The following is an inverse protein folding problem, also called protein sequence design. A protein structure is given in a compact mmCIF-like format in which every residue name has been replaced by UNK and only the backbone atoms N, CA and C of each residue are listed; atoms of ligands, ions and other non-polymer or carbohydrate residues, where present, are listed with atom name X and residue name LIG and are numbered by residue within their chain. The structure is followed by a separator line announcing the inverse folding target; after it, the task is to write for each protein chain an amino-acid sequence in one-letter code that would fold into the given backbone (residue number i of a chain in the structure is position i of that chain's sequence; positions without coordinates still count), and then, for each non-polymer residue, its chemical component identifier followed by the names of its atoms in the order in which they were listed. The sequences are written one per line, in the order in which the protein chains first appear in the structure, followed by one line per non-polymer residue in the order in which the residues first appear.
data_IF_032229077418
#
_entry.id   IF_032229077418
#
_cell.length_a   1.000
_cell.length_b   1.000
_cell.length_c   1.000
_cell.angle_alpha   90.00
_cell.angle_beta   90.00
_cell.angle_gamma   90.00
#
_symmetry.space_group_name_H-M   'P 1'
#
loop_
_entity.id
_entity.type
_entity.pdbx_description
1 polymer ?
#
# COMPACT_ATOMS: atom_id res chain seq x y z
N UNK A 1 -40.38 -4.17 -97.66
CA UNK A 1 -40.72 -2.92 -96.57
C UNK A 1 -39.18 -2.58 -95.60
N UNK A 2 -38.73 -1.30 -95.51
CA UNK A 2 -37.57 -1.26 -94.57
C UNK A 2 -38.67 -0.98 -93.33
N UNK A 3 -37.52 -1.79 -92.05
CA UNK A 3 -37.02 -0.92 -90.66
C UNK A 3 -36.05 -1.45 -90.01
N UNK A 4 -35.95 0.03 -89.59
CA UNK A 4 -34.25 0.08 -89.17
C UNK A 4 -35.05 -0.45 -87.91
N UNK A 5 -33.52 -0.82 -86.83
CA UNK A 5 -33.14 -0.35 -85.53
C UNK A 5 -32.35 -1.50 -85.05
N UNK A 6 -31.18 -1.23 -83.74
CA UNK A 6 -29.82 -1.08 -84.04
C UNK A 6 -29.14 -2.03 -82.63
N UNK A 7 -27.54 -1.49 -83.26
CA UNK A 7 -26.94 -2.11 -82.01
C UNK A 7 -27.06 -1.50 -80.60
N UNK A 8 -26.76 -2.27 -79.28
CA UNK A 8 -26.84 -2.26 -77.97
C UNK A 8 -25.61 -2.53 -77.36
N UNK A 9 -24.09 -2.21 -76.91
CA UNK A 9 -23.52 -2.52 -76.24
C UNK A 9 -24.22 -2.54 -74.91
N UNK A 10 -23.27 -3.53 -74.14
CA UNK A 10 -23.08 -3.88 -73.16
C UNK A 10 -22.08 -2.91 -71.88
N UNK A 11 -22.67 -2.25 -71.15
CA UNK A 11 -22.14 -1.40 -70.06
C UNK A 11 -22.27 -2.21 -68.74
N UNK A 12 -20.79 -3.18 -67.79
CA UNK A 12 -21.05 -3.62 -66.85
C UNK A 12 -20.74 -2.24 -66.10
N UNK A 13 -21.90 -2.18 -64.74
CA UNK A 13 -21.80 -0.96 -63.96
C UNK A 13 -21.44 -2.34 -62.89
N UNK A 14 -20.40 -1.39 -62.26
CA UNK A 14 -19.72 -1.97 -60.63
C UNK A 14 -20.50 -0.69 -59.75
N UNK A 15 -21.22 -1.60 -58.66
CA UNK A 15 -21.90 -0.62 -57.77
C UNK A 15 -20.75 -0.58 -56.69
N UNK A 16 -20.00 0.22 -56.41
CA UNK A 16 -19.40 0.98 -54.93
C UNK A 16 -19.80 1.20 -54.30
N UNK A 17 -19.93 0.75 -52.78
CA UNK A 17 -20.45 0.39 -51.97
C UNK A 17 -19.29 1.95 -51.14
N UNK A 18 -19.98 3.29 -50.99
CA UNK A 18 -18.84 3.82 -50.24
C UNK A 18 -19.56 4.22 -49.07
N UNK A 19 -18.70 3.93 -47.91
CA UNK A 19 -19.26 3.87 -46.49
C UNK A 19 -18.55 5.07 -45.93
N UNK A 20 -19.79 6.10 -45.65
CA UNK A 20 -19.18 6.74 -44.77
C UNK A 20 -18.97 7.07 -43.65
N UNK A 21 -17.50 7.61 -43.42
CA UNK A 21 -16.96 8.16 -42.07
C UNK A 21 -17.52 8.87 -41.19
N UNK A 22 -18.62 8.60 -40.52
CA UNK A 22 -18.78 9.86 -39.65
C UNK A 22 -17.53 10.33 -38.57
N UNK A 23 -16.91 11.45 -38.12
CA UNK A 23 -16.16 11.92 -37.35
C UNK A 23 -16.64 11.16 -35.61
N UNK A 24 -16.00 10.78 -34.83
CA UNK A 24 -16.41 9.94 -33.39
C UNK A 24 -15.61 11.20 -32.79
N UNK A 25 -16.68 12.34 -32.11
CA UNK A 25 -16.91 13.04 -30.89
C UNK A 25 -16.19 12.74 -30.10
N UNK A 26 -14.82 12.70 -29.95
CA UNK A 26 -14.18 12.48 -28.39
C UNK A 26 -15.00 13.01 -27.21
N UNK A 27 -15.76 12.37 -26.43
CA UNK A 27 -16.36 13.12 -25.73
C UNK A 27 -14.96 13.28 -23.90
N UNK A 28 -15.33 14.56 -24.06
CA UNK A 28 -13.94 14.93 -22.71
C UNK A 28 -14.45 14.75 -21.77
N UNK A 29 -13.66 14.07 -20.89
CA UNK A 29 -14.22 14.00 -18.95
C UNK A 29 -14.17 15.43 -18.61
N UNK A 30 -15.51 15.32 -17.83
CA UNK A 30 -15.82 16.63 -16.89
C UNK A 30 -14.61 17.35 -16.08
N UNK A 31 -15.03 18.75 -15.91
CA UNK A 31 -13.63 19.39 -15.19
C UNK A 31 -13.84 18.85 -13.74
N UNK A 32 -12.77 18.65 -13.15
CA UNK A 32 -12.92 18.42 -11.68
C UNK A 32 -13.19 19.71 -10.67
N UNK A 33 -13.88 18.89 -9.61
CA UNK A 33 -14.86 19.73 -8.30
C UNK A 33 -12.87 20.08 -7.79
N UNK A 34 -13.13 20.87 -6.44
CA UNK A 34 -12.61 21.14 -5.55
C UNK A 34 -11.95 20.20 -4.91
N UNK A 35 -10.82 19.69 -4.99
CA UNK A 35 -9.98 17.98 -3.88
C UNK A 35 -10.29 18.28 -2.68
N UNK A 36 -10.68 17.11 -2.52
CA UNK A 36 -11.35 16.81 -0.75
C UNK A 36 -10.20 16.55 0.05
N UNK A 37 -10.96 17.27 0.96
CA UNK A 37 -9.88 17.83 2.45
C UNK A 37 -10.48 17.24 3.37
N UNK A 38 -9.72 16.30 4.24
CA UNK A 38 -10.35 15.26 5.94
C UNK A 38 -10.69 16.23 6.73
N UNK A 39 -10.06 17.88 6.83
CA UNK A 39 -10.61 18.49 7.67
C UNK A 39 -11.81 19.21 7.54
N UNK A 40 -12.32 19.67 6.15
CA UNK A 40 -13.02 20.10 5.77
C UNK A 40 -14.77 19.49 6.19
N UNK A 41 -15.45 20.19 6.66
CA UNK A 41 -17.19 19.10 6.40
C UNK A 41 -17.69 19.75 5.54
N UNK A 42 -18.81 18.49 5.01
CA UNK A 42 -18.98 18.23 4.33
C UNK A 42 -21.10 18.54 3.84
N UNK A 43 -21.82 18.97 4.00
CA UNK A 43 -23.29 18.65 3.73
C UNK A 43 -23.66 17.92 2.60
N UNK A 44 -24.67 17.23 2.22
CA UNK A 44 -25.67 16.02 1.40
C UNK A 44 -25.57 17.81 -0.11
N UNK A 45 -25.14 16.87 -0.93
CA UNK A 45 -24.84 17.51 -2.44
C UNK A 45 -23.36 18.18 -2.73
N UNK A 46 -22.70 18.54 -1.50
CA UNK A 46 -21.16 18.74 -1.53
C UNK A 46 -20.35 18.23 -2.74
N UNK A 47 -19.93 18.68 -3.19
CA UNK A 47 -19.31 18.25 -5.06
C UNK A 47 -18.09 18.00 -4.29
N UNK A 48 -16.42 17.09 -4.85
CA UNK A 48 -15.60 17.21 -4.52
C UNK A 48 -14.77 16.38 -5.32
N UNK A 49 -13.23 16.46 -6.09
CA UNK A 49 -12.28 15.62 -6.15
C UNK A 49 -11.62 14.77 -5.62
N UNK A 50 -11.94 13.31 -6.51
CA UNK A 50 -10.54 12.63 -5.21
C UNK A 50 -11.06 11.48 -6.16
N UNK A 51 -9.08 11.04 -6.41
CA UNK A 51 -8.70 9.79 -7.33
C UNK A 51 -9.36 10.12 -9.04
N UNK A 52 -9.32 10.73 -9.43
CA UNK A 52 -9.66 10.80 -10.42
C UNK A 52 -11.17 11.02 -10.74
N UNK A 53 -11.75 11.27 -9.80
CA UNK A 53 -13.19 11.04 -10.39
C UNK A 53 -13.88 12.55 -9.08
N UNK A 54 -15.07 12.84 -9.73
CA UNK A 54 -15.76 13.58 -9.04
C UNK A 54 -16.77 12.79 -8.19
N UNK A 55 -16.93 13.03 -6.88
CA UNK A 55 -18.05 12.67 -5.55
C UNK A 55 -19.14 13.60 -5.65
N UNK A 56 -20.48 13.01 -4.90
CA UNK A 56 -21.47 13.71 -4.25
C UNK A 56 -21.37 13.25 -3.06
N UNK A 57 -21.07 14.14 -2.23
CA UNK A 57 -21.60 13.75 -0.81
C UNK A 57 -23.47 13.59 -0.30
N UNK A 58 -23.63 12.66 -0.20
CA UNK A 58 -25.15 11.44 0.57
C UNK A 58 -25.57 12.69 1.66
N UNK A 59 -24.63 12.81 2.45
CA UNK A 59 -25.34 13.47 4.18
C UNK A 59 -24.06 14.04 4.62
N UNK A 60 -24.35 14.50 5.81
CA UNK A 60 -23.17 15.13 6.38
C UNK A 60 -21.87 14.16 6.91
N UNK A 61 -20.49 14.81 6.13
CA UNK A 61 -19.39 14.04 6.89
C UNK A 61 -18.42 14.52 6.63
N UNK A 62 -17.23 14.31 7.49
CA UNK A 62 -16.10 14.83 8.19
C UNK A 62 -14.65 13.54 7.69
N UNK A 63 -13.98 13.55 7.25
CA UNK A 63 -13.06 13.39 7.12
C UNK A 63 -13.24 11.32 6.98
N UNK A 64 -14.22 11.79 6.52
CA UNK A 64 -14.38 9.89 5.50
C UNK A 64 -13.90 10.67 3.80
N UNK A 65 -13.60 9.47 3.41
CA UNK A 65 -12.95 9.81 2.26
C UNK A 65 -13.62 8.68 1.28
N UNK A 66 -13.35 9.74 -0.06
CA UNK A 66 -14.66 9.22 -0.86
C UNK A 66 -13.86 8.07 -1.50
N UNK A 67 -14.48 6.78 -2.30
CA UNK A 67 -13.56 5.62 -2.95
C UNK A 67 -13.47 4.44 -1.19
N UNK A 68 -12.93 4.91 -0.26
CA UNK A 68 -12.79 4.24 0.79
C UNK A 68 -13.87 3.11 1.25
N UNK A 69 -14.87 2.66 0.27
CA UNK A 69 -15.46 1.68 1.30
C UNK A 69 -16.64 2.15 1.79
N UNK A 70 -16.89 3.85 1.92
CA UNK A 70 -18.34 4.33 3.14
C UNK A 70 -19.08 4.16 1.60
N UNK A 71 -20.33 4.27 2.36
CA UNK A 71 -21.41 4.72 1.41
C UNK A 71 -21.75 6.47 1.33
N UNK A 72 -21.50 7.58 1.82
CA UNK A 72 -21.24 8.54 1.98
C UNK A 72 -21.13 9.50 1.05
N UNK A 73 -20.11 8.86 -0.27
CA UNK A 73 -19.33 9.49 -1.11
C UNK A 73 -20.68 8.42 -2.49
N UNK A 74 -21.41 9.20 -3.54
CA UNK A 74 -21.52 8.98 -4.53
C UNK A 74 -20.83 9.38 -5.51
N UNK A 75 -20.53 8.07 -6.05
CA UNK A 75 -19.54 8.43 -7.57
C UNK A 75 -19.94 9.42 -8.57
N UNK A 76 -19.29 10.18 -9.16
CA UNK A 76 -20.09 11.27 -10.35
C UNK A 76 -19.09 11.22 -11.86
N UNK A 77 -18.38 10.05 -11.77
CA UNK A 77 -17.18 9.63 -12.87
C UNK A 77 -16.37 10.48 -13.31
N UNK A 78 -15.40 10.11 -13.67
CA UNK A 78 -14.12 10.64 -14.11
C UNK A 78 -14.12 11.63 -14.40
N UNK A 79 -12.85 12.73 -13.50
CA UNK A 79 -12.70 14.07 -14.26
C UNK A 79 -11.30 14.50 -14.36
N UNK A 80 -10.88 15.36 -15.29
CA UNK A 80 -9.36 15.67 -15.68
C UNK A 80 -9.43 15.52 -17.28
N UNK A 81 -8.42 16.01 -17.54
CA UNK A 81 -8.16 15.70 -19.12
C UNK A 81 -8.22 14.20 -19.60
N UNK A 82 -8.75 14.20 -20.78
CA UNK A 82 -8.83 13.26 -21.81
C UNK A 82 -7.08 12.09 -21.92
N UNK A 83 -6.58 10.42 -21.70
CA UNK A 83 -5.63 10.16 -22.23
C UNK A 83 -6.19 9.72 -23.49
N UNK A 84 -4.93 9.83 -24.57
CA UNK A 84 -4.85 9.52 -25.71
C UNK A 84 -5.48 8.04 -25.96
N UNK A 85 -6.24 7.91 -26.96
CA UNK A 85 -6.73 6.11 -27.04
C UNK A 85 -5.39 5.58 -27.41
N UNK A 86 -5.90 4.19 -26.73
CA UNK A 86 -5.27 2.77 -27.47
C UNK A 86 -4.03 2.31 -26.89
N UNK A 87 -3.56 1.73 -26.17
CA UNK A 87 -2.82 0.37 -25.98
C UNK A 87 -3.42 -0.73 -24.78
N UNK A 88 -4.32 -1.90 -25.66
CA UNK A 88 -4.96 -2.91 -25.31
C UNK A 88 -4.43 -3.32 -24.32
N UNK A 89 -4.68 -3.37 -22.86
CA UNK A 89 -3.78 -4.47 -22.11
C UNK A 89 -3.71 -3.92 -20.54
N UNK A 90 -4.69 -3.63 -20.21
CA UNK A 90 -4.90 -2.75 -18.78
C UNK A 90 -6.38 -2.70 -18.61
N UNK A 91 -6.77 -3.37 -17.62
CA UNK A 91 -7.75 -3.15 -16.89
C UNK A 91 -8.37 -2.46 -15.86
N UNK A 92 -7.79 -0.86 -15.66
CA UNK A 92 -7.92 0.26 -14.85
C UNK A 92 -7.49 0.07 -13.17
N UNK A 93 -6.51 0.43 -13.15
CA UNK A 93 -5.96 1.13 -11.87
C UNK A 93 -6.37 2.22 -11.79
N UNK A 94 -7.40 2.47 -10.35
CA UNK A 94 -8.00 3.86 -9.79
C UNK A 94 -6.93 4.44 -8.78
N UNK A 95 -5.82 4.68 -9.65
CA UNK A 95 -4.64 5.73 -8.95
C UNK A 95 -5.06 6.83 -7.75
N UNK A 96 -4.21 6.42 -6.90
CA UNK A 96 -3.54 7.40 -6.64
C UNK A 96 -1.91 6.79 -5.90
N UNK A 97 -1.56 6.32 -6.96
CA UNK A 97 0.10 5.30 -6.79
C UNK A 97 1.05 5.82 -7.56
N UNK A 98 0.97 7.29 -7.46
CA UNK A 98 2.28 7.97 -8.51
C UNK A 98 3.30 7.98 -7.72
N UNK A 99 3.08 7.30 -6.06
CA UNK A 99 4.56 8.20 -5.18
C UNK A 99 5.06 7.10 -4.62
N UNK A 100 4.79 5.36 -4.77
CA UNK A 100 5.35 4.77 -4.15
C UNK A 100 5.77 4.07 -5.27
N UNK A 101 7.53 3.53 -5.15
CA UNK A 101 8.54 2.84 -5.20
C UNK A 101 7.88 1.12 -5.47
N UNK A 102 7.31 0.85 -4.96
CA UNK A 102 6.41 -1.54 -5.25
C UNK A 102 4.63 -1.00 -5.58
N UNK A 103 5.17 -0.98 -7.30
CA UNK A 103 3.32 -1.13 -7.56
C UNK A 103 2.57 -2.30 -6.67
N UNK A 104 1.13 -1.87 -6.95
CA UNK A 104 0.01 -3.30 -6.53
C UNK A 104 0.19 -4.77 -7.11
N UNK A 105 0.73 -4.65 -8.10
CA UNK A 105 1.31 -5.74 -9.03
C UNK A 105 2.42 -6.58 -8.15
N UNK A 106 3.28 -5.57 -7.76
CA UNK A 106 4.65 -5.93 -7.57
C UNK A 106 4.42 -6.36 -6.18
N UNK A 107 3.69 -5.89 -5.00
CA UNK A 107 2.94 -6.03 -3.81
C UNK A 107 2.23 -7.51 -3.54
N UNK A 108 1.45 -8.07 -5.22
CA UNK A 108 1.03 -9.14 -4.91
C UNK A 108 1.72 -10.06 -5.38
N UNK A 109 2.47 -10.02 -6.28
CA UNK A 109 3.87 -10.84 -6.36
C UNK A 109 4.33 -11.35 -5.45
N UNK A 110 5.24 -10.11 -4.21
CA UNK A 110 5.36 -10.44 -2.90
C UNK A 110 4.80 -11.15 -2.02
N UNK A 111 3.59 -10.98 -1.70
CA UNK A 111 2.32 -11.48 -0.84
C UNK A 111 1.51 -12.46 -1.36
N UNK A 112 1.26 -13.56 -2.65
CA UNK A 112 0.33 -14.11 -3.17
C UNK A 112 -0.54 -14.75 -2.41
N UNK A 113 0.05 -15.20 -0.96
CA UNK A 113 -1.06 -15.90 0.13
C UNK A 113 -1.52 -15.14 1.18
N UNK A 114 -1.14 -13.81 0.93
CA UNK A 114 -1.66 -13.01 2.45
C UNK A 114 -3.30 -13.00 2.34
N UNK A 115 -3.20 -13.00 4.07
CA UNK A 115 -4.47 -12.05 4.16
C UNK A 115 -5.63 -11.15 3.66
N UNK A 116 -6.79 -10.86 3.35
CA UNK A 116 -7.35 -9.88 2.28
C UNK A 116 -7.29 -8.58 3.33
N UNK A 117 -7.01 -8.81 4.60
CA UNK A 117 -6.71 -7.89 5.85
C UNK A 117 -5.43 -6.70 5.37
N UNK A 118 -4.69 -7.51 4.90
CA UNK A 118 -3.59 -6.79 4.75
C UNK A 118 -3.53 -6.58 3.10
N UNK A 119 -4.01 -4.85 2.69
CA UNK A 119 -4.12 -4.33 1.33
C UNK A 119 -3.09 -3.45 1.39
N UNK A 120 -3.09 -3.63 -0.32
CA UNK A 120 -1.69 -2.23 -0.68
C UNK A 120 -2.58 -0.78 -0.45
N UNK A 121 -3.37 -0.79 -0.21
CA UNK A 121 -4.22 0.40 -0.28
C UNK A 121 -3.91 1.11 1.30
N UNK A 122 -4.66 0.38 2.18
CA UNK A 122 -3.89 0.25 3.66
C UNK A 122 -2.14 0.51 3.41
N UNK A 123 -1.58 0.18 3.27
CA UNK A 123 -0.30 0.21 3.12
C UNK A 123 0.14 1.82 2.71
N UNK A 124 -0.24 1.70 1.63
CA UNK A 124 0.07 3.35 1.02
C UNK A 124 -1.01 4.21 1.41
N UNK A 125 -1.91 3.86 2.01
CA UNK A 125 -2.60 5.23 2.89
C UNK A 125 -1.70 5.52 4.13
N UNK A 126 -1.02 4.49 4.52
CA UNK A 126 -0.59 4.53 5.88
C UNK A 126 0.82 4.86 5.85
N UNK A 127 1.36 5.50 4.68
CA UNK A 127 2.71 5.97 4.49
C UNK A 127 2.92 7.65 4.74
N UNK A 128 1.39 8.38 4.53
CA UNK A 128 0.86 9.95 4.22
C UNK A 128 1.76 9.81 6.13
N UNK A 129 1.54 9.55 6.99
CA UNK A 129 2.02 9.60 8.54
C UNK A 129 3.70 9.72 8.16
N UNK A 130 4.59 9.03 7.04
CA UNK A 130 5.63 9.28 7.34
C UNK A 130 6.50 9.47 6.09
N UNK A 131 6.15 10.77 5.68
CA UNK A 131 6.56 11.36 3.96
C UNK A 131 8.39 10.92 3.84
N UNK A 132 9.30 10.15 4.64
CA UNK A 132 10.41 10.17 3.97
C UNK A 132 10.68 8.17 3.99
N UNK A 133 9.45 7.52 3.88
CA UNK A 133 9.96 6.29 3.91
C UNK A 133 9.57 6.18 2.65
N UNK A 134 10.71 5.43 1.93
CA UNK A 134 10.89 4.61 0.67
C UNK A 134 10.74 5.96 -0.36
N UNK A 135 11.07 7.28 0.16
CA UNK A 135 11.54 8.85 -0.33
C UNK A 135 12.93 9.20 -0.02
N UNK A 136 13.24 8.53 0.24
CA UNK A 136 15.00 9.32 0.74
C UNK A 136 15.59 8.76 0.18
N UNK A 137 16.60 9.48 -0.56
CA UNK A 137 17.84 9.00 -1.49
C UNK A 137 17.43 8.64 -3.07
N UNK A 138 18.08 7.81 -3.33
CA UNK A 138 18.52 7.38 -4.55
C UNK A 138 17.11 6.32 -4.89
N UNK A 139 15.94 6.57 -6.60
CA UNK A 139 15.28 5.36 -6.58
C UNK A 139 15.89 3.97 -6.40
N UNK A 140 17.02 3.53 -5.88
CA UNK A 140 17.78 2.68 -5.91
C UNK A 140 17.71 2.12 -4.28
N UNK A 141 17.92 2.98 -3.60
CA UNK A 141 17.76 3.58 -2.10
C UNK A 141 16.11 3.38 -1.66
N UNK A 142 15.36 3.86 -2.19
CA UNK A 142 13.87 4.11 -2.19
C UNK A 142 13.66 2.58 -2.26
N UNK A 143 13.54 1.93 -3.52
CA UNK A 143 13.48 0.81 -3.67
C UNK A 143 14.21 -0.75 -2.53
N UNK A 144 15.31 -0.27 -2.44
CA UNK A 144 16.11 -1.39 -1.19
C UNK A 144 15.27 -1.03 -0.20
N UNK A 145 15.16 0.40 0.88
CA UNK A 145 13.99 0.57 1.87
C UNK A 145 12.71 -0.16 1.59
N UNK A 146 11.83 -0.10 0.96
CA UNK A 146 10.78 -0.36 0.73
C UNK A 146 10.77 -2.43 0.46
N UNK A 147 11.59 -2.95 -0.18
CA UNK A 147 12.42 -4.21 0.01
C UNK A 147 12.59 -4.47 1.30
N UNK A 148 13.73 -3.79 1.82
CA UNK A 148 13.56 -3.95 3.32
C UNK A 148 12.36 -4.15 4.31
N UNK A 149 12.08 -3.60 4.44
CA UNK A 149 10.77 -3.28 5.12
C UNK A 149 9.77 -4.41 4.63
N UNK A 150 8.98 -4.12 3.76
CA UNK A 150 8.40 -5.54 2.98
C UNK A 150 8.86 -7.09 3.46
N UNK A 151 10.08 -7.18 2.90
CA UNK A 151 11.02 -8.60 3.44
C UNK A 151 11.18 -8.96 5.25
N UNK A 152 11.23 -7.92 5.98
CA UNK A 152 11.05 -8.16 7.59
C UNK A 152 9.81 -8.32 7.65
N UNK A 153 8.86 -7.69 7.20
CA UNK A 153 7.27 -7.71 7.15
C UNK A 153 6.72 -9.31 6.77
N UNK A 154 7.53 -9.76 5.86
CA UNK A 154 7.80 -11.05 5.24
C UNK A 154 7.70 -12.44 6.04
N UNK A 155 9.10 -11.88 6.87
CA UNK A 155 9.62 -12.83 7.95
C UNK A 155 8.39 -12.96 9.22
N UNK A 156 7.98 -11.58 9.49
CA UNK A 156 7.32 -11.41 11.20
C UNK A 156 6.00 -11.90 10.78
N UNK A 157 5.44 -12.02 9.84
CA UNK A 157 3.88 -12.47 9.46
C UNK A 157 3.29 -13.74 8.73
N UNK A 158 4.27 -14.48 8.16
CA UNK A 158 4.50 -15.58 6.94
C UNK A 158 4.02 -15.15 6.04
N UNK A 159 4.83 -14.26 5.30
CA UNK A 159 4.12 -13.37 3.80
C UNK A 159 3.08 -13.06 4.09
N UNK A 160 2.75 -11.81 5.31
CA UNK A 160 0.89 -11.69 5.60
C UNK A 160 0.08 -12.93 5.60
N UNK A 161 0.35 -13.88 5.52
CA UNK A 161 -0.86 -14.63 6.12
C UNK A 161 -1.36 -14.70 7.57
N UNK A 162 -0.81 -14.06 8.57
CA UNK A 162 -0.84 -14.19 9.59
C UNK A 162 -1.04 -12.50 10.43
N UNK A 163 -2.02 -12.01 10.76
CA UNK A 163 -2.52 -10.87 12.05
C UNK A 163 -2.12 -10.65 12.89
N UNK A 164 -2.35 -11.99 13.46
CA UNK A 164 -1.61 -12.50 14.75
C UNK A 164 -0.61 -13.41 15.59
N UNK A 165 0.25 -13.37 16.42
CA UNK A 165 0.74 -14.33 16.68
C UNK A 165 -0.21 -15.71 16.94
N UNK A 166 1.05 -16.37 16.12
CA UNK A 166 0.25 -17.87 16.63
C UNK A 166 0.51 -18.48 17.60
N UNK A 167 1.39 -18.63 18.57
CA UNK A 167 1.62 -19.61 19.82
C UNK A 167 0.70 -18.59 20.87
N UNK A 168 -0.50 -18.71 21.10
CA UNK A 168 -0.99 -18.13 22.03
C UNK A 168 -0.91 -18.05 23.50
N UNK A 169 0.07 -19.25 23.78
CA UNK A 169 1.07 -19.67 25.17
C UNK A 169 1.78 -17.99 25.32
N UNK A 170 2.56 -18.06 24.59
CA UNK A 170 3.16 -16.75 24.62
C UNK A 170 2.72 -15.41 25.15
N UNK A 171 1.38 -15.28 24.88
CA UNK A 171 0.57 -13.92 25.18
C UNK A 171 0.70 -13.33 26.31
N UNK A 172 0.46 -14.10 27.51
CA UNK A 172 1.05 -13.67 28.44
C UNK A 172 2.43 -12.86 28.88
N UNK A 173 2.93 -12.92 28.37
CA UNK A 173 4.65 -13.05 28.44
C UNK A 173 4.47 -11.78 27.80
N UNK A 174 3.26 -10.98 27.55
CA UNK A 174 4.06 -9.66 26.46
C UNK A 174 3.56 -8.33 27.49
N UNK A 175 3.56 -8.57 28.71
CA UNK A 175 2.81 -7.72 29.97
C UNK A 175 4.01 -7.43 30.67
N UNK A 176 4.65 -6.02 30.16
CA UNK A 176 6.14 -5.51 31.15
C UNK A 176 5.52 -4.72 32.31
N UNK A 177 4.92 -5.72 33.37
CA UNK A 177 4.36 -4.54 34.95
C UNK A 177 5.38 -4.11 35.42
N UNK A 178 6.24 -3.69 35.69
CA UNK A 178 7.59 -2.78 35.79
C UNK A 178 7.24 -1.41 35.10
N UNK A 179 6.15 -1.37 33.83
CA UNK A 179 5.53 0.08 33.79
C UNK A 179 4.84 0.87 34.20
N UNK A 180 4.77 1.52 34.49
CA UNK A 180 3.88 2.55 35.81
C UNK A 180 2.23 2.87 34.94
N UNK A 181 2.30 2.45 33.84
CA UNK A 181 0.84 2.61 33.19
C UNK A 181 0.29 1.03 33.01
N UNK A 182 0.98 -0.23 33.45
CA UNK A 182 1.03 -1.40 33.52
C UNK A 182 0.61 -1.97 32.48
N UNK A 183 -0.96 -2.65 32.38
CA UNK A 183 -1.33 -3.72 31.23
C UNK A 183 -2.95 -3.46 31.32
N UNK A 184 -3.16 -2.49 30.97
CA UNK A 184 -4.70 -1.69 31.41
C UNK A 184 -5.75 -2.35 29.89
N UNK A 185 -5.24 -2.93 29.27
CA UNK A 185 -6.01 -3.90 28.14
C UNK A 185 -6.08 -5.27 28.67
N UNK A 186 -4.84 -6.00 29.66
CA UNK A 186 -4.84 -7.20 30.18
C UNK A 186 -3.84 -7.55 30.29
N UNK A 187 -2.85 -8.33 31.06
CA UNK A 187 -2.45 -9.33 30.80
C UNK A 187 -1.45 -9.72 29.92
N UNK A 188 -2.79 -10.73 28.89
CA UNK A 188 -2.46 -10.91 27.67
C UNK A 188 -3.00 -10.59 26.35
N UNK A 189 -2.81 -9.29 26.59
CA UNK A 189 -3.45 -8.50 25.49
C UNK A 189 -2.41 -7.89 24.50
N UNK A 190 -1.20 -7.93 24.68
CA UNK A 190 0.05 -7.04 24.06
C UNK A 190 0.86 -8.15 22.69
N UNK A 191 0.09 -9.38 22.81
CA UNK A 191 0.71 -10.25 21.89
C UNK A 191 1.13 -9.33 20.61
N UNK A 192 2.23 -10.30 19.48
CA UNK A 192 2.01 -9.76 18.19
C UNK A 192 1.07 -9.77 17.23
N UNK A 193 1.13 -8.41 16.85
CA UNK A 193 -0.07 -8.15 15.54
C UNK A 193 0.51 -7.43 14.50
N UNK A 194 -0.20 -7.55 13.58
CA UNK A 194 0.34 -6.38 12.05
C UNK A 194 1.68 -6.73 11.74
N UNK A 195 1.73 -6.32 10.81
CA UNK A 195 2.65 -6.19 9.71
C UNK A 195 4.32 -6.48 10.25
N UNK A 196 4.38 -5.81 11.61
CA UNK A 196 5.86 -5.92 12.53
C UNK A 196 5.92 -6.73 13.96
N UNK A 197 4.44 -7.80 13.82
CA UNK A 197 4.12 -8.13 15.14
C UNK A 197 4.43 -7.24 16.28
N UNK A 198 3.67 -6.23 16.38
CA UNK A 198 4.29 -5.07 17.44
C UNK A 198 3.51 -6.09 18.64
N UNK A 199 4.27 -5.73 19.50
CA UNK A 199 4.41 -6.75 20.92
C UNK A 199 5.06 -5.70 21.86
N UNK A 200 4.73 -6.15 23.03
CA UNK A 200 4.19 -5.59 24.49
C UNK A 200 3.91 -4.27 24.77
N UNK A 201 3.07 -3.74 26.18
CA UNK A 201 2.14 -3.00 26.46
C UNK A 201 3.32 -1.51 26.45
N UNK A 202 4.71 -1.70 26.72
CA UNK A 202 5.21 -0.56 26.42
C UNK A 202 5.22 -0.09 24.98
N UNK A 203 5.16 -0.81 23.84
CA UNK A 203 5.55 -0.60 22.46
C UNK A 203 3.72 -0.24 22.02
N UNK A 204 2.84 -0.46 22.19
CA UNK A 204 1.81 -0.34 22.35
C UNK A 204 1.21 1.28 22.89
N UNK A 205 1.91 1.08 23.96
CA UNK A 205 1.59 2.80 24.23
C UNK A 205 2.69 3.48 23.43
N UNK A 206 4.02 3.68 23.30
CA UNK A 206 4.80 4.56 22.53
C UNK A 206 4.27 4.62 21.03
N UNK A 207 3.91 3.28 20.43
CA UNK A 207 3.21 3.61 18.86
C UNK A 207 2.01 4.49 18.88
N UNK A 208 1.04 4.25 20.30
CA UNK A 208 -0.48 4.79 19.99
C UNK A 208 -0.08 6.32 20.59
N UNK A 209 0.82 6.94 21.08
CA UNK A 209 1.35 7.87 21.46
C UNK A 209 1.67 9.01 20.34
N UNK A 210 2.78 7.98 19.57
CA UNK A 210 3.10 8.98 18.48
C UNK A 210 1.96 9.17 17.23
N UNK A 211 1.34 7.91 16.87
CA UNK A 211 0.04 7.67 16.07
C UNK A 211 -1.08 8.97 16.76
N UNK A 212 -1.56 9.14 17.53
CA UNK A 212 -2.42 9.92 18.02
C UNK A 212 -3.69 8.55 18.25
N UNK A 213 -3.48 7.61 18.83
CA UNK A 213 -3.99 6.42 18.71
C UNK A 213 -3.97 5.62 20.28
N UNK A 214 -5.41 5.90 20.84
CA UNK A 214 -4.94 4.73 22.23
C UNK A 214 -4.21 3.03 22.17
N UNK A 215 -3.84 2.51 21.87
CA UNK A 215 -3.18 1.18 21.60
C UNK A 215 -2.99 0.64 22.72
N UNK A 216 -2.85 1.32 24.12
CA UNK A 216 -2.80 0.81 25.10
C UNK A 216 -3.94 0.56 25.49
N UNK A 217 -4.77 1.09 25.78
CA UNK A 217 -6.15 0.21 26.28
C UNK A 217 -7.02 -0.12 25.07
N UNK A 218 -6.58 0.01 23.68
CA UNK A 218 -7.43 -0.84 22.67
C UNK A 218 -6.24 -1.30 21.90
N UNK A 219 -5.42 -2.57 21.98
CA UNK A 219 -4.17 -2.87 21.12
C UNK A 219 -4.83 -4.12 20.36
N UNK A 220 -6.29 -4.47 20.12
CA UNK A 220 -6.69 -5.16 18.96
C UNK A 220 -7.32 -4.05 17.93
N UNK A 221 -6.94 -2.87 18.15
CA UNK A 221 -7.20 -1.96 16.49
C UNK A 221 -6.31 -2.20 15.72
N UNK A 222 -5.21 -3.05 16.12
CA UNK A 222 -3.75 -3.40 15.49
C UNK A 222 -4.20 -4.77 14.33
N UNK A 223 -5.13 -5.20 14.85
CA UNK A 223 -5.55 -7.06 13.94
C UNK A 223 -6.86 -6.41 13.19
N UNK A 224 -7.52 -5.41 13.42
CA UNK A 224 -8.88 -4.90 13.30
C UNK A 224 -9.02 -3.84 12.38
N UNK A 225 -8.50 -3.18 11.88
CA UNK A 225 -8.05 -1.77 11.39
C UNK A 225 -6.59 -2.21 10.71
N UNK A 226 -6.87 -2.11 9.18
CA UNK A 226 -5.38 -2.24 8.79
C UNK A 226 -4.92 -1.12 8.45
N UNK A 227 -5.21 0.28 8.30
CA UNK A 227 -4.69 1.79 8.15
C UNK A 227 -3.68 1.63 9.69
N UNK A 228 -4.74 1.93 10.76
CA UNK A 228 -3.67 1.27 12.26
C UNK A 228 -2.58 0.31 11.99
N UNK A 229 -3.10 -0.95 11.43
CA UNK A 229 -1.51 -2.05 11.30
C UNK A 229 -1.00 -1.62 10.42
N UNK A 230 -0.61 -1.06 9.67
CA UNK A 230 0.28 -0.66 9.04
C UNK A 230 0.67 0.86 9.26
N UNK A 231 0.46 1.62 9.84
CA UNK A 231 1.00 2.68 10.41
C UNK A 231 1.60 2.56 11.78
N UNK A 232 1.72 1.38 12.77
CA UNK A 232 2.08 1.05 13.73
C UNK A 232 3.58 0.34 12.91
N UNK A 233 3.65 -0.65 12.02
CA UNK A 233 4.83 -0.93 10.93
C UNK A 233 5.75 -0.27 10.74
N UNK A 234 5.20 0.97 10.12
CA UNK A 234 6.17 2.35 9.66
C UNK A 234 6.60 2.98 10.75
N UNK A 235 5.71 3.03 11.59
CA UNK A 235 6.20 3.61 13.12
C UNK A 235 7.65 3.12 13.74
N UNK A 236 7.39 1.47 13.88
CA UNK A 236 8.19 0.88 14.03
C UNK A 236 10.10 1.27 13.14
N UNK A 237 9.90 0.78 11.98
CA UNK A 237 10.83 1.31 10.77
C UNK A 237 11.68 2.73 10.84
N UNK A 238 10.72 3.49 11.33
CA UNK A 238 10.80 4.87 11.04
C UNK A 238 11.33 5.47 12.51
N UNK A 239 10.95 4.88 13.83
CA UNK A 239 11.25 5.80 14.76
C UNK A 239 11.99 4.56 15.99
N UNK A 240 11.93 3.36 16.13
CA UNK A 240 12.37 2.65 16.83
C UNK A 240 14.34 1.94 16.28
N UNK A 241 14.61 1.89 17.62
CA UNK A 241 16.21 1.40 17.09
C UNK A 241 16.22 -0.27 18.13
N UNK A 242 15.41 -0.55 18.91
CA UNK A 242 14.71 -2.30 19.55
C UNK A 242 16.06 -2.95 19.73
N UNK A 243 16.68 -3.86 19.82
CA UNK A 243 17.52 -4.07 20.29
C UNK A 243 19.08 -3.78 19.38
N UNK A 244 18.74 -2.88 18.13
CA UNK A 244 20.23 -2.72 17.62
C UNK A 244 20.46 -0.86 17.70
N UNK A 245 21.33 -0.24 17.17
CA UNK A 245 21.78 0.95 17.18
C UNK A 245 20.82 2.43 16.42
N UNK A 246 20.04 1.89 15.48
CA UNK A 246 19.84 2.89 14.40
C UNK A 246 18.61 2.03 13.96
N UNK A 247 17.55 3.22 13.45
CA UNK A 247 16.36 2.99 12.65
C UNK A 247 16.44 1.95 11.75
N UNK A 248 15.53 1.29 11.60
CA UNK A 248 15.73 0.37 10.06
C UNK A 248 15.36 1.39 9.20
N UNK A 249 14.76 2.42 9.05
CA UNK A 249 14.77 3.48 8.01
C UNK A 249 16.20 4.18 7.77
N UNK A 250 17.11 4.26 8.82
CA UNK A 250 18.54 4.63 8.73
C UNK A 250 19.42 4.07 8.55
N UNK A 251 19.08 2.91 8.87
CA UNK A 251 19.89 1.90 8.39
C UNK A 251 19.84 1.65 6.25
N UNK A 252 18.94 1.78 6.00
CA UNK A 252 18.90 1.54 4.90
C UNK A 252 19.11 2.95 3.94
N UNK A 253 18.96 3.79 4.33
CA UNK A 253 19.27 5.63 4.38
C UNK A 253 20.70 5.52 4.01
N UNK A 254 20.81 5.44 4.92
CA UNK A 254 22.71 6.03 5.34
C UNK A 254 23.69 4.36 4.62
N UNK A 255 22.53 3.74 3.92
CA UNK A 255 23.28 2.14 3.56
C UNK A 255 24.21 1.95 4.13
N UNK A 256 23.35 1.23 5.83
CA UNK A 256 24.50 0.72 7.14
C UNK A 256 24.45 -0.79 6.82
N UNK A 257 23.61 -1.45 6.17
CA UNK A 257 22.78 -2.52 5.32
C UNK A 257 21.58 -3.39 5.74
N UNK A 258 21.33 -4.25 5.37
CA UNK A 258 19.77 -4.95 5.49
C UNK A 258 20.07 -5.61 6.87
N UNK A 259 21.34 -6.03 7.37
CA UNK A 259 21.29 -6.71 8.45
C UNK A 259 21.49 -6.09 9.91
N UNK A 260 21.45 -4.59 9.91
CA UNK A 260 21.20 -3.92 10.76
C UNK A 260 19.72 -3.82 10.95
N UNK A 261 18.66 -4.07 10.16
CA UNK A 261 17.23 -3.62 10.16
C UNK A 261 16.99 -4.73 10.70
N UNK A 262 17.22 -6.15 10.58
CA UNK A 262 17.31 -7.20 11.54
C UNK A 262 18.00 -7.08 12.90
N UNK A 263 18.60 -6.66 13.31
CA UNK A 263 18.92 -6.09 14.63
C UNK A 263 18.03 -5.40 15.40
N UNK A 264 17.48 -4.16 14.20
CA UNK A 264 16.68 -3.16 15.04
C UNK A 264 15.04 -4.06 15.51
N UNK A 265 14.66 -4.84 14.63
CA UNK A 265 13.58 -5.88 14.60
C UNK A 265 13.88 -6.86 15.64
N UNK A 266 15.02 -7.73 15.53
CA UNK A 266 14.78 -8.83 16.43
C UNK A 266 16.44 -9.24 16.77
N UNK A 267 17.28 -8.83 16.45
CA UNK A 267 18.63 -8.52 16.87
C UNK A 267 19.10 -9.32 18.27
N UNK A 268 18.43 -9.28 19.46
CA UNK A 268 18.64 -9.97 20.35
C UNK A 268 18.42 -11.39 20.62
N UNK A 269 17.46 -12.08 19.65
CA UNK A 269 17.78 -13.42 19.66
C UNK A 269 17.89 -13.96 17.97
N UNK A 270 18.13 -13.12 16.96
CA UNK A 270 18.65 -13.63 16.04
C UNK A 270 20.32 -13.28 15.65
N UNK A 271 20.69 -12.11 15.94
CA UNK A 271 21.99 -12.04 15.15
C UNK A 271 23.11 -12.16 16.13
N UNK A 272 24.24 -12.29 15.68
CA UNK A 272 25.60 -12.78 16.17
C UNK A 272 25.44 -14.10 16.32
N UNK A 273 24.65 -14.98 15.83
CA UNK A 273 24.84 -16.41 15.65
C UNK A 273 23.78 -17.16 16.61
N UNK A 274 23.18 -15.88 17.23
CA UNK A 274 21.69 -16.37 17.63
C UNK A 274 21.12 -17.49 17.12
N UNK A 275 20.68 -17.46 15.90
CA UNK A 275 19.68 -17.76 15.15
C UNK A 275 20.06 -17.88 13.73
N UNK A 276 20.88 -18.49 12.85
CA UNK A 276 21.37 -17.83 11.96
C UNK A 276 20.29 -18.35 10.66
N UNK A 277 19.87 -19.26 11.08
CA UNK A 277 18.30 -19.36 9.83
C UNK A 277 17.79 -18.50 9.90
N UNK A 278 16.83 -17.95 10.52
CA UNK A 278 15.60 -16.60 10.61
C UNK A 278 16.85 -15.38 10.02
N UNK A 279 17.71 -15.11 10.40
CA UNK A 279 18.72 -14.37 9.54
C UNK A 279 18.78 -14.39 8.29
N UNK A 280 18.87 -15.70 7.60
CA UNK A 280 19.01 -16.39 6.34
C UNK A 280 17.63 -16.10 5.72
N UNK A 281 16.68 -16.61 6.79
CA UNK A 281 15.38 -15.95 6.08
C UNK A 281 14.80 -14.94 5.34
N UNK A 282 15.55 -13.88 6.67
CA UNK A 282 15.10 -13.06 6.38
C UNK A 282 15.60 -11.92 4.76
N UNK A 283 17.02 -12.11 4.56
CA UNK A 283 17.76 -12.00 3.88
C UNK A 283 17.24 -12.75 3.00
N UNK A 284 17.11 -14.04 2.66
CA UNK A 284 16.52 -14.42 1.14
C UNK A 284 15.04 -13.46 0.74
N UNK A 285 14.08 -13.24 1.60
CA UNK A 285 13.22 -12.62 1.26
C UNK A 285 13.52 -10.90 0.56
N UNK A 286 14.51 -10.55 1.60
CA UNK A 286 14.75 -8.92 0.59
C UNK A 286 15.45 -9.43 -0.82
N UNK A 287 16.27 -10.78 -1.16
CA UNK A 287 16.83 -10.52 -2.22
C UNK A 287 15.78 -10.47 -3.10
N UNK A 288 15.26 -11.65 -2.90
CA UNK A 288 13.73 -11.67 -3.44
C UNK A 288 13.13 -10.36 -4.50
N UNK A 289 12.62 -9.61 -2.97
CA UNK A 289 11.82 -8.50 -3.37
C UNK A 289 13.23 -7.08 -3.68
N UNK A 290 13.96 -7.42 -3.79
CA UNK A 290 14.93 -6.21 -4.66
C UNK A 290 14.98 -6.70 -6.01
N UNK A 291 14.86 -8.15 -6.44
CA UNK A 291 15.18 -8.78 -7.67
C UNK A 291 14.04 -8.00 -8.42
N UNK A 292 13.04 -8.57 -7.49
CA UNK A 292 11.29 -8.09 -8.10
C UNK A 292 11.13 -6.46 -8.43
N UNK A 293 11.96 -5.20 -7.87
CA UNK A 293 12.24 -4.18 -8.17
C UNK A 293 12.99 -3.71 -9.06
N UNK A 294 14.29 -4.34 -9.29
CA UNK A 294 14.97 -4.67 -10.47
C UNK A 294 16.21 -3.56 -9.83
N UNK A 295 16.61 -4.32 -8.51
CA UNK A 295 17.85 -3.27 -7.97
C UNK A 295 18.51 -4.09 -6.95
N UNK A 296 19.57 -3.82 -6.60
CA UNK A 296 20.74 -4.49 -6.23
C UNK A 296 20.39 -4.94 -4.87
N UNK A 297 20.58 -5.69 -3.78
CA UNK A 297 20.04 -5.71 -2.47
C UNK A 297 21.34 -4.70 -1.68
N UNK A 298 22.45 -4.22 -2.13
CA UNK A 298 23.65 -3.17 -1.61
C UNK A 298 24.63 -4.21 -0.63
N UNK A 299 25.40 -3.81 0.17
CA UNK A 299 26.18 -4.93 1.39
C UNK A 299 25.57 -4.74 2.80
N UNK A 300 26.16 -5.11 3.64
CA UNK A 300 26.06 -6.27 4.96
C UNK A 300 24.96 -6.52 4.86
N UNK A 301 24.35 -7.76 4.42
CA UNK A 301 23.15 -7.86 4.95
C UNK A 301 22.74 -8.92 5.72
N UNK A 302 23.71 -9.54 6.43
CA UNK A 302 23.51 -10.29 7.93
C UNK A 302 23.67 -9.48 9.26
N UNK A 303 23.12 -9.98 9.93
CA UNK A 303 23.78 -9.53 11.59
C UNK A 303 23.96 -11.00 12.05
#
# INVERSE_FOLDING_TARGET
MRRFLPLLGAVLLTAGTASAVLPTASASAADCAAAWNASSVYTGGAKVSYGGHNWSAKWWTQNEKPGGGTIVWADQGTCGPADPPDDPGDPGDPGNSADFVVSEAQFNQMFPSRNSFYTYQGLTAAMAAYPAFANTGSDTVKKQEAAAFLANVNHETGGLVYIVEQNTGNYPHYCDASQPYGCPAGQAAYYGRGPIQLSWNFNYKAAGDALGIDLLHNPWLVERDAAVSWKTALWYWMTQNGPGTMTPHNAMVNQRGFGETIRSINGSLECNGGNPSQVQSRVNAYKRFTELLGVQPGGNLTC
#
